data_IF_330298623541
#
_entry.id   IF_330298623541
#
_cell.length_a   1.000
_cell.length_b   1.000
_cell.length_c   1.000
_cell.angle_alpha   90.00
_cell.angle_beta   90.00
_cell.angle_gamma   90.00
#
_symmetry.space_group_name_H-M   'P 1'
#
loop_
_entity.id
_entity.type
_entity.pdbx_description
1 polymer ?
#
# COMPACT_ATOMS: atom_id res chain seq x y z
N UNK A 1 25.34 -0.35 9.01
CA UNK A 1 24.52 -1.47 9.09
C UNK A 1 23.25 -1.87 8.12
N UNK A 2 23.62 -3.05 6.97
CA UNK A 2 23.02 -4.01 6.22
C UNK A 2 21.68 -4.15 6.62
N UNK A 3 20.53 -3.63 5.62
CA UNK A 3 19.30 -4.20 6.31
C UNK A 3 19.26 -5.78 6.01
N UNK A 4 18.93 -6.09 7.13
CA UNK A 4 18.74 -7.84 7.89
C UNK A 4 17.11 -8.41 7.41
N UNK A 5 17.39 -9.24 6.05
CA UNK A 5 16.45 -9.94 5.18
C UNK A 5 15.90 -10.95 6.74
N UNK A 6 16.49 -11.90 7.53
CA UNK A 6 15.89 -12.58 8.05
C UNK A 6 15.35 -11.70 9.05
N UNK A 7 16.43 -11.01 9.68
CA UNK A 7 15.25 -10.06 10.79
C UNK A 7 14.10 -9.43 10.68
N UNK A 8 13.97 -9.36 9.63
CA UNK A 8 12.61 -8.80 9.05
C UNK A 8 11.97 -9.48 9.14
N UNK A 9 11.92 -11.20 8.68
CA UNK A 9 11.22 -12.04 8.64
C UNK A 9 10.58 -12.21 9.96
N UNK A 10 11.69 -13.00 10.87
CA UNK A 10 11.55 -13.45 12.25
C UNK A 10 11.11 -12.46 13.53
N UNK A 11 11.62 -10.56 12.67
CA UNK A 11 11.47 -9.90 14.12
C UNK A 11 9.53 -9.97 14.58
N UNK A 12 8.28 -10.21 13.63
CA UNK A 12 7.57 -10.55 14.22
C UNK A 12 6.95 -11.59 15.26
N UNK A 13 7.90 -12.68 14.90
CA UNK A 13 8.18 -13.35 15.88
C UNK A 13 8.37 -13.19 17.32
N UNK A 14 9.10 -12.07 17.66
CA UNK A 14 9.94 -12.19 18.99
C UNK A 14 8.81 -11.70 19.92
N UNK A 15 7.51 -11.63 19.51
CA UNK A 15 6.24 -11.21 19.97
C UNK A 15 5.42 -12.34 21.06
N UNK A 16 5.51 -12.47 21.92
CA UNK A 16 5.09 -13.64 22.35
C UNK A 16 3.62 -13.87 21.85
N UNK A 17 2.58 -13.00 21.80
CA UNK A 17 1.68 -13.11 21.07
C UNK A 17 1.20 -12.89 19.60
N UNK A 18 2.18 -13.01 18.99
CA UNK A 18 2.70 -12.54 17.54
C UNK A 18 1.33 -13.19 16.13
N UNK A 19 1.02 -14.58 17.08
CA UNK A 19 -0.08 -15.51 15.64
C UNK A 19 -1.10 -14.87 16.05
N UNK A 20 -1.52 -14.40 17.75
CA UNK A 20 -3.13 -14.03 17.83
C UNK A 20 -3.00 -12.94 17.40
N UNK A 21 -2.06 -12.01 16.90
CA UNK A 21 -1.77 -10.71 16.50
C UNK A 21 -1.99 -10.86 14.75
N UNK A 22 -1.24 -11.59 14.29
CA UNK A 22 -1.55 -11.70 12.81
C UNK A 22 -3.22 -12.17 12.50
N UNK A 23 -3.17 -13.69 13.31
CA UNK A 23 -4.91 -13.75 13.41
C UNK A 23 -6.38 -13.04 13.07
N UNK A 24 -6.10 -11.75 14.11
CA UNK A 24 -6.61 -10.61 14.35
C UNK A 24 -6.24 -9.53 12.87
N UNK A 25 -5.29 -9.43 12.33
CA UNK A 25 -4.97 -8.59 11.49
C UNK A 25 -5.55 -9.21 9.93
N UNK A 26 -5.11 -10.14 9.86
CA UNK A 26 -5.45 -11.11 8.82
C UNK A 26 -7.16 -11.20 8.52
N UNK A 27 -7.25 -11.68 9.58
CA UNK A 27 -9.08 -11.43 10.03
C UNK A 27 -9.81 -10.03 9.77
N UNK A 28 -9.14 -9.24 10.31
CA UNK A 28 -10.02 -7.68 9.63
C UNK A 28 -9.60 -7.57 8.24
N UNK A 29 -8.76 -8.24 7.81
CA UNK A 29 -8.07 -7.92 6.29
C UNK A 29 -8.89 -8.89 5.32
N UNK A 30 -9.30 -10.13 5.62
CA UNK A 30 -10.63 -10.94 5.43
C UNK A 30 -11.49 -10.13 5.37
N UNK A 31 -11.97 -9.42 6.71
CA UNK A 31 -13.38 -8.92 6.63
C UNK A 31 -13.91 -7.53 5.39
N UNK A 32 -12.11 -6.81 5.48
CA UNK A 32 -12.39 -5.95 4.49
C UNK A 32 -12.87 -6.41 2.86
N UNK A 33 -12.44 -7.66 2.65
CA UNK A 33 -12.99 -8.36 1.10
C UNK A 33 -14.45 -9.04 1.34
N UNK A 34 -14.42 -9.78 2.07
CA UNK A 34 -15.82 -10.37 2.09
C UNK A 34 -17.26 -9.92 3.05
N UNK A 35 -16.70 -8.55 3.16
CA UNK A 35 -17.53 -8.02 3.27
C UNK A 35 -19.15 -7.66 2.11
N UNK A 36 -18.07 -7.35 0.81
CA UNK A 36 -18.55 -7.10 -0.39
C UNK A 36 -19.64 -8.30 -0.89
N UNK A 37 -19.34 -9.57 0.09
CA UNK A 37 -20.15 -10.51 -0.42
C UNK A 37 -21.65 -10.40 -0.39
N UNK A 38 -21.90 -9.47 0.75
CA UNK A 38 -23.49 -8.98 1.33
C UNK A 38 -24.41 -8.40 -0.06
N UNK A 39 -23.80 -7.55 -1.15
CA UNK A 39 -24.32 -6.88 -1.50
C UNK A 39 -24.68 -7.45 -2.65
N UNK A 40 -23.30 -8.75 -3.09
CA UNK A 40 -23.80 -9.67 -4.32
C UNK A 40 -25.18 -10.09 -4.03
N UNK A 41 -25.41 -10.73 -2.22
CA UNK A 41 -25.94 -11.66 -2.18
C UNK A 41 -28.15 -10.84 -2.51
N UNK A 42 -27.85 -9.69 -1.78
CA UNK A 42 -28.80 -8.62 -1.60
C UNK A 42 -29.54 -8.71 -3.33
N UNK A 43 -28.05 -8.05 -3.72
CA UNK A 43 -28.68 -8.28 -4.98
C UNK A 43 -29.30 -9.12 -6.50
N UNK A 44 -29.09 -10.36 -6.05
CA UNK A 44 -29.50 -11.68 -6.35
C UNK A 44 -31.13 -11.63 -5.48
N UNK A 45 -31.09 -11.47 -4.49
CA UNK A 45 -31.84 -11.94 -3.44
C UNK A 45 -33.54 -11.28 -3.68
N UNK A 46 -33.17 -9.77 -3.86
CA UNK A 46 -34.42 -8.31 -3.60
C UNK A 46 -34.85 -7.97 -5.08
N UNK A 47 -34.33 -8.43 -6.44
CA UNK A 47 -34.28 -7.62 -7.49
C UNK A 47 -34.33 -6.07 -7.67
N UNK A 48 -34.35 -5.41 -6.26
CA UNK A 48 -34.03 -4.17 -6.27
C UNK A 48 -32.56 -3.68 -6.82
N UNK A 49 -32.55 -2.74 -7.76
CA UNK A 49 -30.99 -1.95 -7.58
C UNK A 49 -30.68 -1.15 -6.79
N UNK A 50 -32.10 -0.91 -6.16
CA UNK A 50 -30.93 0.50 -5.09
C UNK A 50 -30.97 -0.39 -3.58
N UNK A 51 -31.80 -0.95 -3.29
CA UNK A 51 -31.14 -1.95 -2.06
C UNK A 51 -29.75 -2.71 -2.19
N UNK A 52 -29.17 -3.22 -3.41
CA UNK A 52 -28.17 -3.45 -3.92
C UNK A 52 -26.77 -2.59 -3.73
N UNK A 53 -27.14 -0.97 -4.06
CA UNK A 53 -26.31 -0.02 -4.55
C UNK A 53 -25.71 0.35 -2.82
N UNK A 54 -27.17 1.03 -1.43
CA UNK A 54 -27.02 1.49 -0.50
C UNK A 54 -26.24 0.39 -0.25
N UNK A 55 -26.71 -0.67 -0.34
CA UNK A 55 -25.40 -1.96 0.58
C UNK A 55 -24.16 -1.86 0.44
N UNK A 56 -23.78 -1.83 -1.54
CA UNK A 56 -22.95 -1.80 -1.28
C UNK A 56 -21.75 -0.14 -1.00
N UNK A 57 -22.61 0.49 -0.63
CA UNK A 57 -21.87 2.26 -0.65
C UNK A 57 -21.71 1.71 1.26
N UNK A 58 -22.69 1.27 1.79
CA UNK A 58 -22.14 1.00 3.45
C UNK A 58 -21.04 -0.02 3.32
N UNK A 59 -20.66 -1.35 2.75
CA UNK A 59 -19.63 -2.25 2.89
C UNK A 59 -18.56 -1.17 2.33
N UNK A 60 -18.33 -0.72 1.26
CA UNK A 60 -17.59 0.28 0.60
C UNK A 60 -16.76 1.44 1.85
N UNK A 61 -17.53 2.07 2.62
CA UNK A 61 -16.83 2.20 4.16
C UNK A 61 -16.96 2.03 4.83
N UNK A 62 -17.00 0.61 4.99
CA UNK A 62 -16.43 0.24 6.53
C UNK A 62 -15.68 -0.34 5.72
N UNK A 63 -14.94 -1.14 4.59
CA UNK A 63 -13.99 -1.40 4.08
C UNK A 63 -12.95 -0.42 4.39
N UNK A 64 -13.30 0.82 3.45
CA UNK A 64 -12.22 1.77 3.77
C UNK A 64 -11.33 2.00 5.64
N UNK A 65 -12.57 2.16 6.26
CA UNK A 65 -12.45 2.06 7.83
C UNK A 65 -11.68 0.83 7.82
N UNK A 66 -11.48 -0.13 7.95
CA UNK A 66 -11.05 -1.42 8.38
C UNK A 66 -9.05 -1.34 7.50
N UNK A 67 -9.61 -0.93 6.39
CA UNK A 67 -8.11 -0.38 5.70
C UNK A 67 -6.88 0.53 6.27
N UNK A 68 -7.66 1.66 6.79
CA UNK A 68 -7.16 2.16 7.66
C UNK A 68 -6.30 1.89 9.16
N UNK A 69 -7.35 1.12 9.49
CA UNK A 69 -6.95 0.31 10.82
C UNK A 69 -5.54 -0.19 10.40
N UNK A 70 -5.22 -0.72 9.79
CA UNK A 70 -4.58 -2.11 9.33
C UNK A 70 -3.00 -0.85 8.83
N UNK A 71 -3.49 -0.26 8.10
CA UNK A 71 -2.70 1.03 7.44
C UNK A 71 -1.71 1.45 8.71
N UNK A 72 -2.52 2.03 9.54
CA UNK A 72 -2.19 2.56 11.22
C UNK A 72 -1.34 1.53 11.93
N UNK A 73 -2.03 0.33 11.92
CA UNK A 73 -1.30 -0.73 12.61
C UNK A 73 0.18 -0.92 11.79
N UNK A 74 0.03 -1.32 10.54
CA UNK A 74 1.53 -1.27 10.10
C UNK A 74 3.33 0.20 10.35
N UNK A 75 1.91 1.18 10.42
CA UNK A 75 2.94 2.47 10.69
C UNK A 75 2.80 2.47 11.77
N UNK A 76 2.17 2.41 13.17
CA UNK A 76 2.28 2.70 14.20
C UNK A 76 3.82 1.02 14.50
N UNK A 77 3.56 0.01 13.92
CA UNK A 77 4.65 -1.18 13.94
C UNK A 77 5.99 -0.68 13.67
N UNK A 78 6.36 -0.04 12.70
CA UNK A 78 7.55 0.38 11.67
C UNK A 78 7.90 1.56 12.93
N UNK A 79 7.13 2.81 13.33
CA UNK A 79 7.13 3.63 14.19
C UNK A 79 7.87 3.50 16.03
N UNK A 80 7.03 2.38 16.51
CA UNK A 80 7.48 1.73 17.54
C UNK A 80 8.85 0.96 17.16
N UNK A 81 9.33 0.41 16.34
CA UNK A 81 10.32 -0.20 16.15
C UNK A 81 11.44 0.99 15.56
N UNK A 82 11.15 2.25 15.23
CA UNK A 82 12.56 3.24 14.94
C UNK A 82 12.69 3.98 15.88
N UNK A 83 11.73 4.28 17.62
CA UNK A 83 11.85 5.52 17.95
C UNK A 83 12.28 4.11 19.16
N UNK A 84 11.80 2.90 19.69
CA UNK A 84 12.40 1.78 20.90
C UNK A 84 12.87 0.97 20.35
N UNK A 85 13.98 0.36 20.82
CA UNK A 85 14.90 -0.74 20.49
C UNK A 85 14.28 -2.14 20.47
N UNK A 86 13.70 -2.42 21.63
CA UNK A 86 13.11 -3.43 22.44
C UNK A 86 11.21 -3.34 21.73
N UNK A 87 11.00 -2.47 20.96
CA UNK A 87 9.70 -2.62 20.45
C UNK A 87 9.03 -3.66 20.09
N UNK A 88 7.91 -4.41 20.63
CA UNK A 88 7.09 -5.61 20.09
C UNK A 88 5.97 -4.99 19.45
N UNK A 89 5.48 -6.06 18.55
CA UNK A 89 3.74 -5.65 17.91
C UNK A 89 3.34 -4.74 18.78
N UNK A 90 2.22 -3.97 18.05
CA UNK A 90 1.42 -2.74 18.58
C UNK A 90 -0.27 -4.18 18.72
N UNK A 91 -0.35 -3.84 20.25
CA UNK A 91 -1.57 -4.34 20.53
C UNK A 91 -2.98 -4.04 20.25
N UNK A 92 -3.94 -4.60 19.70
CA UNK A 92 -4.99 -4.69 18.95
C UNK A 92 -6.11 -3.67 20.34
N UNK A 93 -6.07 -3.74 21.77
CA UNK A 93 -6.49 -2.51 22.13
C UNK A 93 -6.40 -1.18 21.78
N UNK A 94 -5.77 -0.75 21.08
CA UNK A 94 -5.13 0.43 20.79
C UNK A 94 -6.02 0.79 19.40
N UNK A 95 -7.21 -0.16 19.35
CA UNK A 95 -7.83 -0.19 17.87
C UNK A 95 -8.09 1.98 17.31
N UNK A 96 -8.69 2.55 17.82
CA UNK A 96 -8.75 3.82 17.50
C UNK A 96 -7.62 4.39 17.25
N UNK A 97 -6.71 4.26 18.04
CA UNK A 97 -5.34 5.08 17.57
C UNK A 97 -4.75 4.25 15.95
N UNK A 98 -4.92 3.13 15.85
CA UNK A 98 -5.29 2.65 14.63
C UNK A 98 -5.50 3.50 13.49
N UNK A 99 -7.27 3.53 13.47
CA UNK A 99 -7.99 4.72 12.73
C UNK A 99 -7.22 6.22 12.24
N UNK A 100 -6.31 6.57 13.13
CA UNK A 100 -5.74 7.60 13.54
C UNK A 100 -4.69 8.04 12.83
N UNK A 101 -4.00 7.24 12.77
CA UNK A 101 -2.76 7.33 12.01
C UNK A 101 -2.48 6.35 10.64
N UNK A 102 -3.75 5.82 10.93
CA UNK A 102 -3.83 5.39 9.43
C UNK A 102 -4.52 6.01 8.31
N UNK A 103 -5.58 7.03 8.76
CA UNK A 103 -5.83 8.16 8.42
C UNK A 103 -4.66 9.07 7.42
N UNK A 104 -4.00 9.62 8.98
CA UNK A 104 -2.80 10.32 8.12
C UNK A 104 -1.63 9.88 7.29
N UNK A 105 -1.99 8.31 7.59
CA UNK A 105 -1.20 7.77 6.22
C UNK A 105 -1.96 7.64 4.89
N UNK A 106 -3.15 7.66 4.68
CA UNK A 106 -3.96 7.62 3.78
C UNK A 106 -3.94 9.00 3.19
N UNK A 107 -3.69 10.14 4.35
CA UNK A 107 -3.98 11.58 3.29
C UNK A 107 -2.66 11.88 3.01
N UNK A 108 -1.56 11.45 3.92
CA UNK A 108 -0.21 11.99 3.33
C UNK A 108 0.34 10.61 1.87
N UNK A 109 -0.01 9.67 1.60
CA UNK A 109 -0.34 8.48 0.85
C UNK A 109 -1.18 9.70 -0.64
N UNK A 110 -2.48 10.32 -0.71
CA UNK A 110 -3.11 10.60 -1.42
C UNK A 110 -2.54 11.93 -1.83
N UNK A 111 -2.06 12.50 -1.12
CA UNK A 111 -1.18 14.04 -1.48
C UNK A 111 -0.15 13.57 -2.34
N UNK A 112 0.71 12.49 -2.09
CA UNK A 112 1.67 12.09 -2.64
C UNK A 112 1.90 11.46 -4.09
N UNK A 113 0.46 10.75 -4.37
CA UNK A 113 -0.37 10.36 -5.33
C UNK A 113 -0.82 11.14 -6.77
N UNK A 114 -1.39 12.45 -6.09
CA UNK A 114 -1.81 13.52 -7.06
C UNK A 114 -1.23 13.85 -8.42
N UNK A 115 -0.08 13.51 -8.20
CA UNK A 115 0.46 14.18 -9.64
C UNK A 115 0.41 13.17 -10.67
N UNK A 116 0.70 11.78 -10.01
CA UNK A 116 0.01 10.56 -10.64
C UNK A 116 -1.47 10.64 -10.98
N UNK A 117 -2.23 11.04 -10.35
CA UNK A 117 -3.66 10.69 -10.27
C UNK A 117 -4.35 11.94 -11.78
N UNK A 118 -3.38 12.60 -11.44
CA UNK A 118 -3.70 14.26 -12.41
C UNK A 118 -3.15 13.54 -14.01
N UNK A 119 -1.69 12.85 -14.10
CA UNK A 119 -1.57 12.80 -15.09
C UNK A 119 -2.10 11.72 -15.83
N UNK A 120 -2.71 10.63 -14.93
CA UNK A 120 -3.50 9.37 -15.45
C UNK A 120 -4.85 9.40 -16.27
N UNK A 121 -5.30 10.83 -15.46
CA UNK A 121 -6.53 11.27 -15.96
C UNK A 121 -7.00 12.16 -17.25
N UNK A 122 -5.52 12.64 -17.45
CA UNK A 122 -5.50 13.16 -19.02
C UNK A 122 -5.18 11.81 -19.71
N UNK A 123 -4.08 10.87 -19.48
CA UNK A 123 -4.25 9.92 -20.47
C UNK A 123 -5.52 9.30 -20.52
N UNK A 124 -5.92 8.83 -19.47
CA UNK A 124 -7.57 8.12 -19.52
C UNK A 124 -8.41 9.20 -20.77
N UNK A 125 -8.56 10.46 -20.40
CA UNK A 125 -9.35 11.53 -21.48
C UNK A 125 -8.78 11.41 -23.04
N UNK A 126 -7.25 11.57 -23.34
CA UNK A 126 -7.57 11.47 -24.53
C UNK A 126 -7.13 9.94 -25.03
N UNK A 127 -7.16 8.92 -24.60
CA UNK A 127 -7.52 7.48 -24.68
C UNK A 127 -9.01 7.57 -25.26
N UNK A 128 -9.81 7.80 -24.45
CA UNK A 128 -11.19 7.88 -24.51
C UNK A 128 -11.87 8.74 -25.55
N UNK A 129 -11.03 9.78 -25.86
CA UNK A 129 -11.21 10.68 -27.26
C UNK A 129 -10.96 10.40 -28.25
N UNK A 130 -9.55 9.50 -28.53
CA UNK A 130 -8.71 8.91 -29.35
C UNK A 130 -10.04 7.35 -30.40
N UNK A 131 -10.88 6.85 -29.08
CA UNK A 131 -11.72 5.88 -29.21
C UNK A 131 -12.85 6.21 -30.04
N UNK A 132 -13.17 7.39 -29.49
CA UNK A 132 -14.83 8.19 -30.13
C UNK A 132 -14.73 9.12 -31.03
N UNK A 133 -13.08 9.08 -31.56
CA UNK A 133 -12.78 10.43 -32.53
C UNK A 133 -13.59 10.35 -34.12
N UNK A 134 -13.27 11.11 -34.73
CA UNK A 134 -14.08 11.03 -35.76
C UNK A 134 -13.33 10.36 -36.89
N UNK A 135 -13.51 8.87 -37.48
CA UNK A 135 -12.75 7.67 -38.26
C UNK A 135 -12.02 8.66 -39.87
N UNK A 136 -12.30 9.59 -40.20
CA UNK A 136 -12.04 9.77 -41.34
C UNK A 136 -11.02 11.16 -41.45
N UNK A 137 -11.07 11.84 -40.10
CA UNK A 137 -10.00 12.69 -40.29
C UNK A 137 -8.67 12.08 -40.13
N UNK A 138 -8.04 11.95 -41.23
CA UNK A 138 -6.30 10.76 -41.06
C UNK A 138 -5.68 11.94 -40.45
N UNK A 139 -5.47 12.64 -40.41
CA UNK A 139 -4.43 13.75 -40.00
C UNK A 139 -4.58 14.38 -38.45
N UNK A 140 -5.94 14.20 -37.97
CA UNK A 140 -6.22 14.35 -36.87
C UNK A 140 -6.09 13.20 -35.66
N UNK A 141 -6.30 11.87 -36.25
CA UNK A 141 -6.13 10.18 -35.88
C UNK A 141 -4.51 10.14 -35.73
N UNK A 142 -3.53 10.66 -36.28
CA UNK A 142 -2.47 10.55 -36.47
C UNK A 142 -1.67 11.31 -34.84
N UNK A 143 -2.36 13.26 -35.31
CA UNK A 143 -1.68 13.91 -34.04
C UNK A 143 -2.11 13.09 -32.79
N UNK A 144 -3.47 13.06 -32.54
CA UNK A 144 -3.89 12.14 -31.30
C UNK A 144 -2.99 10.97 -31.14
N UNK A 145 -2.57 10.36 -31.99
CA UNK A 145 -1.71 8.68 -31.40
C UNK A 145 -0.77 8.98 -31.14
N UNK A 146 0.52 10.53 -31.59
CA UNK A 146 1.60 11.07 -31.21
C UNK A 146 1.31 11.41 -29.47
N UNK A 147 0.39 12.26 -29.53
CA UNK A 147 -0.48 13.06 -28.38
C UNK A 147 -0.40 11.23 -27.00
N UNK A 148 -0.74 10.78 -27.09
CA UNK A 148 -1.40 9.64 -26.50
C UNK A 148 -0.14 8.97 -25.96
N UNK A 149 0.60 8.52 -27.11
CA UNK A 149 2.02 7.89 -27.12
C UNK A 149 2.97 8.74 -25.69
N UNK A 150 3.56 9.92 -26.46
CA UNK A 150 4.17 10.81 -25.34
C UNK A 150 3.41 10.78 -23.85
N UNK A 151 1.94 11.46 -23.84
CA UNK A 151 1.44 11.59 -22.98
C UNK A 151 1.39 9.96 -22.29
N UNK A 152 1.29 8.92 -22.57
CA UNK A 152 1.58 7.72 -21.83
C UNK A 152 3.09 6.85 -21.44
N UNK A 153 3.84 7.43 -22.13
CA UNK A 153 5.30 7.62 -21.61
C UNK A 153 5.49 7.92 -20.68
N UNK A 154 5.30 9.21 -20.76
CA UNK A 154 5.55 9.86 -19.60
C UNK A 154 4.70 9.83 -18.14
N UNK A 155 3.34 9.41 -18.31
CA UNK A 155 2.16 8.61 -17.09
C UNK A 155 3.53 7.58 -16.81
N UNK A 156 3.73 6.61 -17.33
CA UNK A 156 4.41 5.25 -17.00
C UNK A 156 6.10 5.65 -16.75
N UNK A 157 6.69 7.11 -17.00
CA UNK A 157 7.64 7.61 -15.89
C UNK A 157 7.20 7.87 -14.35
N UNK A 158 6.96 8.60 -14.77
CA UNK A 158 6.29 9.23 -13.22
C UNK A 158 5.92 8.04 -12.48
N UNK A 159 4.77 7.11 -13.26
CA UNK A 159 4.20 5.50 -12.17
C UNK A 159 5.99 5.11 -11.76
N UNK A 160 6.78 4.87 -12.49
CA UNK A 160 7.54 4.12 -12.16
C UNK A 160 8.75 5.10 -11.07
N UNK A 161 9.06 6.60 -11.22
CA UNK A 161 9.62 7.42 -10.34
C UNK A 161 8.60 7.03 -8.64
N UNK A 162 7.32 7.02 -9.22
CA UNK A 162 6.35 6.68 -7.93
C UNK A 162 6.46 5.51 -6.86
N UNK A 163 6.90 4.61 -7.73
CA UNK A 163 7.00 3.40 -6.98
C UNK A 163 8.68 3.14 -6.69
N UNK A 164 9.04 3.44 -7.35
CA UNK A 164 10.80 3.77 -6.61
C UNK A 164 10.51 4.40 -5.35
N UNK A 165 10.26 5.68 -5.23
CA UNK A 165 9.95 6.74 -4.23
C UNK A 165 9.58 5.85 -2.99
N UNK A 166 8.04 5.42 -3.40
CA UNK A 166 7.35 5.25 -2.46
C UNK A 166 7.89 4.72 -0.75
N UNK A 167 9.00 3.67 -1.03
CA UNK A 167 9.14 3.47 -0.10
C UNK A 167 10.08 4.48 1.14
N UNK A 168 10.53 5.41 0.12
CA UNK A 168 11.51 6.01 0.80
C UNK A 168 10.31 6.64 1.27
N UNK A 169 9.28 7.51 1.50
CA UNK A 169 8.50 8.09 1.43
C UNK A 169 7.34 7.55 2.71
N UNK A 170 6.91 6.37 2.69
CA UNK A 170 6.69 5.68 4.12
C UNK A 170 7.77 5.77 4.78
N UNK A 171 8.87 5.65 5.02
CA UNK A 171 9.80 5.63 6.08
C UNK A 171 9.85 7.17 6.59
N UNK A 172 9.74 8.10 5.87
CA UNK A 172 10.22 9.21 6.33
C UNK A 172 8.63 9.62 7.11
N UNK A 173 7.51 8.84 6.86
CA UNK A 173 6.02 9.11 7.34
C UNK A 173 6.50 8.01 8.84
N UNK A 174 7.35 7.21 8.55
CA UNK A 174 6.86 6.12 9.50
C UNK A 174 7.67 6.24 10.55
N UNK A 175 8.74 7.39 10.56
CA UNK A 175 9.94 8.40 11.79
C UNK A 175 9.18 8.82 12.72
N UNK A 176 7.99 9.61 11.70
CA UNK A 176 7.08 10.48 13.32
C UNK A 176 5.91 10.75 12.86
N UNK A 177 5.28 9.88 12.05
CA UNK A 177 3.61 9.38 12.10
C UNK A 177 3.07 11.40 11.79
N UNK A 178 3.98 12.06 11.30
CA UNK A 178 2.94 13.48 10.53
C UNK A 178 2.46 13.48 9.28
N UNK A 179 1.83 13.96 8.73
CA UNK A 179 0.79 13.80 7.11
C UNK A 179 1.85 14.22 6.44
N UNK A 180 2.81 15.30 6.60
CA UNK A 180 3.30 16.04 5.47
C UNK A 180 4.52 15.73 5.58
N UNK A 181 5.15 14.72 6.57
CA UNK A 181 6.49 13.82 6.58
C UNK A 181 6.39 12.82 5.63
N UNK A 182 5.23 12.40 4.56
CA UNK A 182 4.97 11.64 3.81
C UNK A 182 5.63 12.49 2.19
N UNK A 183 5.40 13.96 2.39
CA UNK A 183 5.56 14.43 1.00
C UNK A 183 6.78 15.23 1.55
N UNK A 184 7.86 15.06 2.07
CA UNK A 184 8.79 15.83 2.88
C UNK A 184 9.91 15.20 1.85
N UNK A 185 10.07 15.78 1.14
CA UNK A 185 11.25 15.35 -0.51
C UNK A 185 12.59 15.83 0.09
N UNK A 186 12.97 16.74 0.67
CA UNK A 186 14.28 17.18 0.96
C UNK A 186 14.32 15.97 2.36
N UNK A 187 13.65 16.08 3.68
CA UNK A 187 14.11 14.77 4.51
C UNK A 187 14.10 13.32 3.82
N UNK A 188 13.50 12.62 2.44
CA UNK A 188 13.18 11.87 2.41
C UNK A 188 15.15 11.87 1.10
N UNK A 189 15.54 12.76 0.32
CA UNK A 189 16.48 13.23 -0.37
C UNK A 189 17.52 12.97 0.88
N UNK A 190 17.68 13.77 1.98
CA UNK A 190 18.45 13.55 2.75
C UNK A 190 19.27 12.40 3.55
N UNK A 191 17.29 11.62 3.72
CA UNK A 191 18.29 9.89 4.15
C UNK A 191 18.34 9.27 2.57
N UNK A 192 18.64 9.65 1.43
CA UNK A 192 19.30 8.77 0.40
C UNK A 192 20.30 8.96 -0.19
N UNK A 193 21.05 10.53 0.30
CA UNK A 193 21.98 10.87 -0.28
C UNK A 193 23.59 10.09 0.39
N UNK A 194 23.72 9.73 1.53
CA UNK A 194 24.36 9.27 2.38
C UNK A 194 23.90 7.72 2.54
N UNK A 195 23.35 6.98 2.02
CA UNK A 195 22.72 5.49 2.11
C UNK A 195 21.60 4.91 1.30
N UNK A 196 22.66 5.33 -0.11
CA UNK A 196 21.95 4.70 -1.21
C UNK A 196 21.69 3.48 -1.57
N UNK A 197 23.29 3.10 -1.34
CA UNK A 197 23.29 1.49 -1.01
C UNK A 197 22.31 0.43 -0.25
N UNK A 198 21.65 0.99 0.30
CA UNK A 198 21.06 0.54 1.91
C UNK A 198 19.53 0.90 1.57
N UNK A 199 19.34 1.55 0.36
CA UNK A 199 18.14 2.20 -0.44
C UNK A 199 18.07 1.31 -1.57
N UNK A 200 18.99 0.82 -2.02
CA UNK A 200 18.91 -0.23 -3.07
C UNK A 200 18.36 -1.80 -2.79
N UNK A 201 19.21 -2.05 -1.48
CA UNK A 201 18.76 -3.23 -0.79
C UNK A 201 17.03 -3.44 -0.30
N UNK A 202 16.85 -2.14 0.34
CA UNK A 202 15.46 -2.20 0.31
C UNK A 202 14.52 -1.77 -0.73
N UNK A 203 14.25 -1.40 -1.85
CA UNK A 203 13.58 -1.48 -3.27
C UNK A 203 13.59 -3.25 -3.35
N UNK A 204 14.79 -3.82 -3.96
CA UNK A 204 15.35 -5.12 -4.16
C UNK A 204 14.09 -6.24 -3.05
N UNK A 205 14.63 -5.96 -1.94
CA UNK A 205 13.72 -6.69 -0.29
C UNK A 205 12.13 -6.43 -0.94
N UNK A 206 11.71 -5.07 -1.22
CA UNK A 206 10.20 -5.19 -1.59
C UNK A 206 9.75 -5.87 -2.90
N UNK A 207 10.56 -5.95 -3.91
CA UNK A 207 10.43 -6.24 -4.99
C UNK A 207 10.25 -7.99 -4.58
N UNK A 208 11.30 -8.64 -3.95
CA UNK A 208 11.21 -9.96 -3.84
C UNK A 208 10.19 -10.67 -2.79
N UNK A 209 9.75 -9.49 -1.76
CA UNK A 209 8.74 -10.09 -0.61
C UNK A 209 7.61 -9.86 -1.63
N UNK A 210 7.54 -9.04 -2.43
CA UNK A 210 5.74 -8.14 -3.09
C UNK A 210 5.53 -10.00 -4.19
N UNK A 211 6.92 -10.33 -4.68
CA UNK A 211 7.10 -11.53 -6.05
C UNK A 211 6.93 -12.62 -5.33
N UNK A 212 7.28 -12.99 -3.84
CA UNK A 212 7.32 -14.27 -3.04
C UNK A 212 5.64 -14.57 -2.78
N UNK A 213 5.21 -13.31 -2.18
CA UNK A 213 3.92 -13.19 -1.73
C UNK A 213 2.59 -13.26 -2.97
N UNK A 214 3.36 -12.48 -3.70
CA UNK A 214 2.14 -13.35 -4.98
C UNK A 214 2.48 -14.94 -5.32
N UNK A 215 3.40 -15.06 -5.44
CA UNK A 215 3.42 -16.72 -5.81
C UNK A 215 2.73 -17.83 -4.82
N UNK A 216 3.00 -17.63 -3.38
CA UNK A 216 2.47 -18.26 -2.52
C UNK A 216 1.32 -17.18 -2.71
N UNK A 217 0.53 -16.50 -2.86
CA UNK A 217 -1.05 -16.36 -2.79
C UNK A 217 -1.66 -17.01 -3.98
N UNK A 218 -0.66 -17.13 -5.29
CA UNK A 218 -1.50 -17.54 -6.19
C UNK A 218 -1.29 -19.36 -5.82
N UNK A 219 -0.87 -20.16 -5.59
CA UNK A 219 -0.88 -21.38 -4.73
C UNK A 219 -2.05 -21.56 -3.69
N UNK A 220 -2.35 -20.58 -2.95
CA UNK A 220 -3.26 -20.56 -1.92
C UNK A 220 -4.64 -20.42 -2.46
N UNK A 221 -4.48 -19.57 -3.98
CA UNK A 221 -6.10 -19.62 -4.85
C UNK A 221 -6.79 -20.77 -5.61
N UNK A 222 -5.80 -22.14 -4.86
CA UNK A 222 -6.55 -23.44 -5.72
C UNK A 222 -6.89 -24.05 -4.98
N UNK A 223 -7.56 -23.90 -3.74
CA UNK A 223 -8.42 -24.58 -3.12
C UNK A 223 -8.94 -23.30 -1.99
N UNK A 224 -10.45 -23.50 -1.53
CA UNK A 224 -11.17 -22.58 -0.83
C UNK A 224 -10.58 -22.11 0.69
N UNK A 225 -9.98 -23.09 1.26
CA UNK A 225 -9.12 -23.25 2.50
C UNK A 225 -8.25 -21.90 2.57
N UNK A 226 -7.40 -22.20 1.22
CA UNK A 226 -6.07 -21.74 0.66
C UNK A 226 -6.76 -20.00 0.42
N UNK A 227 -7.94 -19.87 0.03
CA UNK A 227 -8.17 -18.34 -0.19
C UNK A 227 -8.15 -17.78 1.21
N UNK A 228 -8.79 -18.09 2.08
CA UNK A 228 -9.13 -17.81 3.35
C UNK A 228 -7.74 -17.70 4.34
N UNK A 229 -6.48 -18.49 3.98
CA UNK A 229 -5.33 -18.12 4.63
C UNK A 229 -4.53 -16.61 3.45
N UNK A 230 -4.91 -16.07 2.41
CA UNK A 230 -4.77 -14.98 1.94
C UNK A 230 -4.38 -13.90 2.23
N UNK A 231 -5.46 -13.36 3.24
CA UNK A 231 -5.18 -11.93 4.32
C UNK A 231 -4.61 -12.47 4.95
N UNK A 232 -4.20 -13.64 5.59
CA UNK A 232 -3.57 -13.78 6.96
C UNK A 232 -1.83 -13.72 6.34
N UNK A 233 -1.66 -14.09 4.70
CA UNK A 233 0.13 -14.08 4.76
C UNK A 233 0.08 -12.92 4.22
N UNK A 234 -0.79 -11.92 3.64
CA UNK A 234 -0.37 -10.65 3.25
C UNK A 234 -0.50 -9.44 4.31
N UNK A 235 -1.26 -10.05 5.58
CA UNK A 235 -1.07 -8.73 6.77
C UNK A 235 -0.03 -9.22 7.29
N UNK A 236 1.20 -10.71 7.47
CA UNK A 236 2.18 -10.89 7.55
C UNK A 236 3.02 -10.11 6.81
N UNK A 237 3.00 -9.82 5.47
CA UNK A 237 3.69 -9.71 4.16
C UNK A 237 4.26 -7.77 4.89
N UNK A 238 2.84 -7.05 4.97
CA UNK A 238 2.50 -5.87 5.47
C UNK A 238 3.31 -5.87 7.06
N UNK A 239 3.61 -6.66 7.55
CA UNK A 239 4.48 -6.37 8.65
C UNK A 239 6.06 -6.53 8.73
N UNK A 240 6.38 -7.42 7.64
CA UNK A 240 7.66 -7.46 7.01
C UNK A 240 8.00 -6.61 6.22
N UNK A 241 7.24 -5.78 5.68
CA UNK A 241 7.73 -4.65 4.73
C UNK A 241 7.91 -3.08 5.67
N UNK A 242 6.91 -3.15 7.10
CA UNK A 242 6.89 -2.04 8.33
C UNK A 242 8.47 -2.38 8.96
N UNK A 243 8.88 -3.66 8.85
CA UNK A 243 9.86 -3.97 10.11
C UNK A 243 11.27 -3.29 9.53
N UNK A 244 11.21 -3.49 7.59
CA UNK A 244 12.29 -3.17 6.59
C UNK A 244 12.10 -1.49 6.01
N UNK A 245 10.85 -0.50 6.14
CA UNK A 245 11.51 0.62 6.38
C UNK A 245 11.96 1.00 7.85
N UNK A 246 11.83 0.25 8.91
CA UNK A 246 12.61 0.93 10.37
C UNK A 246 13.58 0.50 10.10
N UNK A 247 14.37 -0.40 9.52
CA UNK A 247 15.73 -1.05 9.50
C UNK A 247 16.46 0.14 8.46
N UNK A 248 15.71 0.60 7.26
CA UNK A 248 16.18 1.69 6.63
C UNK A 248 16.90 2.52 7.14
N UNK A 249 15.59 3.33 8.23
CA UNK A 249 15.49 4.77 9.25
C UNK A 249 16.46 4.45 9.66
N UNK A 250 16.95 3.15 10.49
CA UNK A 250 17.59 2.95 11.44
C UNK A 250 19.14 2.85 11.06
N UNK A 251 19.48 2.64 9.71
CA UNK A 251 20.32 2.66 9.14
C UNK A 251 21.07 3.36 9.06
N UNK A 252 19.69 4.53 8.47
CA UNK A 252 20.42 6.13 8.34
C UNK A 252 20.93 6.89 9.55
N UNK A 253 20.72 7.07 10.32
CA UNK A 253 20.44 7.44 12.28
C UNK A 253 22.14 6.65 12.37
N UNK A 254 22.55 5.93 11.94
CA UNK A 254 23.73 5.31 12.45
C UNK A 254 24.81 6.09 11.62
N UNK A 255 24.87 6.38 10.90
CA UNK A 255 25.26 7.07 9.65
C UNK A 255 25.93 8.64 10.09
N UNK A 256 24.65 9.50 10.66
CA UNK A 256 24.54 10.72 11.33
C UNK A 256 25.86 10.93 12.54
#
# INVERSE_FOLDING_TARGET
MNLDFEKALTYIAKDPGWSNKILAGGGLLLATFAIFIIPVFLLILTTSGVIGLTSFILCFVFSIILSLVLAGYMAQTSNKRINYQNSLLPDWSEFGRFIITGLKYFVGYFLYTIPLILLTSVFAGLVITAVHGCPDCGLLNTMFFILITLIGALTLFVYILYIVFCPLMMACFFSDLKILSFVDFKKAFDMLKNNVGNYCILILLFIAISMLGQLLCSILMITIVGIIFIPIVYFYIYLVIAELCAQFVLSVRDKE
#
